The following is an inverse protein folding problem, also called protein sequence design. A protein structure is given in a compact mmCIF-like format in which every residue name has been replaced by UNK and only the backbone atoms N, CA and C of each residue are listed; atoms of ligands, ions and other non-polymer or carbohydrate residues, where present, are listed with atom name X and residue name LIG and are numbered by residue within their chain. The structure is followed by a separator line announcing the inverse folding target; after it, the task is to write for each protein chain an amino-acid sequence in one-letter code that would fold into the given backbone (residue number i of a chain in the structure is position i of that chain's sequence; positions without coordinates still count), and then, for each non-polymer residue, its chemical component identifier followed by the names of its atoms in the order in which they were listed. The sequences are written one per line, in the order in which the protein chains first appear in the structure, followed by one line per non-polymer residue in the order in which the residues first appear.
data_IF_192898490918
#
_entry.id   IF_192898490918
#
_cell.length_a   1.000
_cell.length_b   1.000
_cell.length_c   1.000
_cell.angle_alpha   90.00
_cell.angle_beta   90.00
_cell.angle_gamma   90.00
#
_symmetry.space_group_name_H-M   'P 1'
#
loop_
_entity.id
_entity.type
_entity.pdbx_description
1 polymer ?
#
# COMPACT_ATOMS: atom_id res chain seq x y z
N UNK A 1 4.23 -22.59 14.00
CA UNK A 1 3.40 -21.37 12.57
C UNK A 1 2.20 -21.18 12.50
N UNK A 2 1.56 -22.54 13.06
CA UNK A 2 -0.34 -22.27 13.22
C UNK A 2 0.00 -21.03 14.49
N UNK A 3 0.77 -21.08 15.54
CA UNK A 3 0.60 -20.43 16.61
C UNK A 3 0.86 -18.68 16.41
N UNK A 4 1.26 -18.06 15.27
CA UNK A 4 1.94 -17.07 14.90
C UNK A 4 0.97 -16.16 14.11
N UNK A 5 0.45 -15.01 14.75
CA UNK A 5 -0.44 -14.15 14.00
C UNK A 5 -0.18 -13.74 12.24
N UNK A 6 -1.13 -13.09 11.85
CA UNK A 6 -1.08 -12.86 10.87
C UNK A 6 -0.13 -11.92 10.21
N UNK A 7 0.35 -11.05 11.61
CA UNK A 7 1.29 -10.25 10.86
C UNK A 7 2.26 -10.25 11.43
N UNK A 8 2.72 -11.08 12.31
CA UNK A 8 4.03 -12.08 12.51
C UNK A 8 4.69 -12.35 11.17
N UNK A 9 3.82 -13.53 10.56
CA UNK A 9 4.06 -13.83 9.27
C UNK A 9 4.40 -13.21 8.18
N UNK A 10 3.74 -12.20 8.34
CA UNK A 10 4.10 -10.93 7.11
C UNK A 10 5.52 -10.49 7.33
N UNK A 11 5.94 -10.22 8.89
CA UNK A 11 6.63 -9.42 9.30
C UNK A 11 8.06 -10.12 8.82
N UNK A 12 7.85 -11.75 9.02
CA UNK A 12 8.87 -12.67 8.93
C UNK A 12 9.20 -12.50 7.09
N UNK A 13 8.03 -12.62 6.55
CA UNK A 13 8.45 -12.69 4.78
C UNK A 13 8.83 -11.11 4.66
N UNK A 14 8.67 -10.63 5.09
CA UNK A 14 9.14 -9.14 4.64
C UNK A 14 10.71 -9.36 5.35
N UNK A 15 11.07 -9.71 6.30
CA UNK A 15 12.45 -9.43 6.48
C UNK A 15 13.43 -10.47 5.71
N UNK A 16 12.48 -11.43 5.16
CA UNK A 16 13.29 -12.48 4.39
C UNK A 16 13.20 -12.11 3.20
N UNK A 17 12.77 -11.18 2.38
CA UNK A 17 12.43 -10.39 1.33
C UNK A 17 13.57 -9.19 1.12
N UNK A 18 13.85 -8.47 2.69
CA UNK A 18 14.77 -7.26 3.01
C UNK A 18 16.50 -7.94 3.02
N UNK A 19 16.30 -9.51 3.32
CA UNK A 19 17.57 -9.76 3.46
C UNK A 19 18.61 -9.56 2.37
N UNK A 20 17.99 -9.84 1.09
CA UNK A 20 18.56 -9.75 -0.45
C UNK A 20 19.05 -8.25 -0.41
N UNK A 21 18.35 -7.27 0.43
CA UNK A 21 18.67 -6.30 -0.06
C UNK A 21 18.62 -5.45 -1.33
N UNK A 22 16.97 -5.90 -1.88
CA UNK A 22 16.86 -5.75 -3.03
C UNK A 22 16.83 -4.25 -3.37
N UNK A 23 16.42 -3.55 -4.72
CA UNK A 23 16.41 -2.15 -5.39
C UNK A 23 15.00 -2.03 -5.06
N UNK A 24 14.29 -2.76 -5.44
CA UNK A 24 12.50 -2.93 -5.81
C UNK A 24 11.93 -4.05 -4.88
N UNK A 25 11.12 -3.98 -4.06
CA UNK A 25 10.52 -4.85 -3.38
C UNK A 25 8.98 -4.69 -3.98
N UNK A 26 8.21 -5.79 -4.44
CA UNK A 26 6.88 -5.66 -4.64
C UNK A 26 6.16 -6.27 -3.42
N UNK A 27 5.11 -5.46 -3.23
CA UNK A 27 4.14 -6.41 -2.05
C UNK A 27 2.91 -6.12 -2.74
N UNK A 28 2.20 -7.16 -2.62
CA UNK A 28 1.24 -7.56 -3.43
C UNK A 28 0.52 -7.51 -2.06
N UNK A 29 -0.63 -6.62 -2.21
CA UNK A 29 -2.06 -7.00 -0.82
C UNK A 29 -1.40 -6.88 0.66
N UNK A 30 -0.24 -6.45 0.70
CA UNK A 30 0.27 -7.26 2.37
C UNK A 30 -0.26 -7.42 3.07
N UNK A 31 -1.29 -6.59 3.39
CA UNK A 31 -2.02 -6.55 4.70
C UNK A 31 -3.04 -7.42 4.66
N UNK A 32 -3.68 -8.02 3.75
CA UNK A 32 -5.00 -8.24 3.63
C UNK A 32 -5.07 -9.55 4.29
N UNK A 33 -6.60 -9.24 4.99
CA UNK A 33 -7.00 -10.40 6.63
C UNK A 33 -5.92 -9.74 7.74
N UNK A 34 -5.05 -8.91 8.06
CA UNK A 34 -5.33 -8.14 9.22
C UNK A 34 -5.99 -7.33 9.58
N UNK A 35 -6.04 -6.98 10.60
CA UNK A 35 -6.71 -6.16 11.64
C UNK A 35 -6.10 -4.17 11.31
N UNK A 36 -6.79 -3.63 11.48
CA UNK A 36 -6.54 -2.69 11.30
C UNK A 36 -5.03 -1.64 12.17
N UNK A 37 -5.04 -2.61 13.12
CA UNK A 37 -3.87 -2.24 14.30
C UNK A 37 -2.49 -2.77 13.64
N UNK A 38 -2.56 -4.34 13.66
CA UNK A 38 -1.33 -5.08 12.93
C UNK A 38 -1.13 -4.76 11.56
N UNK A 39 -1.91 -4.54 10.45
CA UNK A 39 -2.31 -3.80 9.01
C UNK A 39 -1.01 -2.27 8.99
N UNK A 40 -0.99 -1.60 10.51
CA UNK A 40 -0.37 -0.45 10.14
C UNK A 40 1.07 -0.83 10.83
N UNK A 41 0.88 -1.58 11.93
CA UNK A 41 2.77 -2.13 12.23
C UNK A 41 3.23 -2.71 11.21
N UNK A 42 2.63 -3.83 10.08
CA UNK A 42 3.33 -4.20 9.25
C UNK A 42 3.57 -3.35 8.08
N UNK A 43 3.16 -2.44 7.29
CA UNK A 43 3.30 -1.30 7.22
C UNK A 43 4.46 -0.21 7.51
N UNK A 44 4.25 0.49 8.68
CA UNK A 44 5.31 1.02 8.99
C UNK A 44 6.26 0.09 9.16
N UNK A 45 6.69 -1.13 10.00
CA UNK A 45 8.08 -1.60 9.82
C UNK A 45 8.34 -2.48 8.32
N UNK A 46 7.65 -2.01 7.04
CA UNK A 46 8.03 -2.49 5.86
C UNK A 46 8.95 -1.14 5.68
N UNK A 47 8.35 -0.11 5.62
CA UNK A 47 8.56 0.94 5.45
C UNK A 47 9.94 1.46 6.06
N UNK A 48 9.64 1.02 7.38
CA UNK A 48 11.16 1.70 7.86
C UNK A 48 12.44 0.60 7.43
N UNK A 49 12.13 -0.73 6.96
CA UNK A 49 13.61 -1.51 6.59
C UNK A 49 13.88 -0.78 5.12
N UNK A 50 12.67 -1.01 4.38
CA UNK A 50 12.89 -0.24 2.84
C UNK A 50 14.08 0.97 2.95
N UNK A 51 13.45 1.58 3.70
CA UNK A 51 14.37 3.32 4.28
C UNK A 51 15.48 2.72 4.25
N UNK A 52 15.96 2.08 5.46
CA UNK A 52 17.19 1.65 5.62
C UNK A 52 17.91 1.02 4.73
N UNK A 53 17.45 0.11 3.97
CA UNK A 53 17.76 -0.19 2.28
C UNK A 53 18.05 0.25 1.25
N UNK A 54 17.72 1.64 1.23
CA UNK A 54 17.65 2.02 0.33
C UNK A 54 16.29 1.58 -0.77
N UNK A 55 15.45 0.45 -0.69
CA UNK A 55 14.70 -0.23 -1.37
C UNK A 55 13.26 0.98 -1.58
N UNK A 56 12.97 0.73 -2.88
CA UNK A 56 12.00 1.15 -3.22
C UNK A 56 10.82 0.23 -3.45
N UNK A 57 9.55 0.67 -2.91
CA UNK A 57 8.33 -0.29 -2.51
C UNK A 57 7.44 -0.03 -3.79
N UNK A 58 6.88 -1.28 -4.51
CA UNK A 58 6.19 -1.13 -5.15
C UNK A 58 4.43 -1.65 -4.40
N UNK A 59 4.09 -1.22 -4.29
CA UNK A 59 2.51 -1.04 -3.30
C UNK A 59 1.59 -1.60 -3.94
N UNK A 60 0.45 -2.95 -3.96
CA UNK A 60 -0.20 -3.10 -4.74
C UNK A 60 -1.57 -3.77 -3.44
N UNK A 61 -2.44 -2.65 -4.04
CA UNK A 61 -3.41 -2.35 -2.64
C UNK A 61 -4.86 -1.94 -3.39
N UNK A 62 -5.51 -2.01 -2.96
CA UNK A 62 -7.28 -1.60 -3.52
C UNK A 62 -7.30 -0.77 -2.16
N UNK A 63 -6.52 -0.40 -0.95
CA UNK A 63 -7.03 -0.04 -0.13
C UNK A 63 -6.70 1.98 -0.19
N UNK A 64 -7.37 2.90 -0.94
CA UNK A 64 -7.00 4.33 -0.70
C UNK A 64 -6.02 4.70 0.41
N UNK A 65 -7.11 4.36 2.12
CA UNK A 65 -6.19 4.58 2.99
C UNK A 65 -4.58 4.06 3.37
N UNK A 66 -4.51 3.75 2.96
CA UNK A 66 -2.91 2.89 2.61
C UNK A 66 -2.08 3.92 1.69
N UNK A 67 -2.60 4.17 0.80
CA UNK A 67 -2.02 4.97 -0.50
C UNK A 67 -1.77 5.83 -0.36
N UNK A 68 -2.91 6.55 0.14
CA UNK A 68 -2.32 8.22 1.08
C UNK A 68 -1.81 8.62 2.17
N UNK A 69 -1.57 7.50 3.16
CA UNK A 69 -0.74 7.25 3.65
C UNK A 69 0.86 6.73 3.90
N UNK A 70 1.07 6.31 3.00
CA UNK A 70 2.54 5.66 2.83
C UNK A 70 3.06 5.51 1.70
N UNK A 71 2.16 5.92 0.53
CA UNK A 71 2.59 6.09 -0.71
C UNK A 71 3.07 7.73 -1.41
N UNK A 72 4.21 7.64 -2.03
CA UNK A 72 4.51 8.83 -2.59
C UNK A 72 3.75 9.31 -3.82
N UNK A 73 3.47 8.53 -4.68
CA UNK A 73 3.15 8.43 -5.72
C UNK A 73 2.11 7.12 -6.07
N UNK A 74 1.07 7.85 -6.92
CA UNK A 74 0.33 6.15 -7.02
C UNK A 74 -0.50 6.15 -8.87
N UNK A 75 -0.70 4.80 -9.37
CA UNK A 75 -0.90 4.68 -10.18
C UNK A 75 -2.52 4.04 -10.05
N UNK A 76 -3.55 4.67 -11.10
CA UNK A 76 -4.60 3.99 -10.92
C UNK A 76 -4.96 3.04 -12.06
N UNK A 77 -5.28 1.81 -11.70
CA UNK A 77 -5.60 0.61 -12.93
C UNK A 77 -7.08 0.60 -13.05
N UNK A 78 -7.90 0.08 -14.03
CA UNK A 78 -8.94 -0.12 -14.60
C UNK A 78 -8.62 -1.50 -15.49
N UNK A 79 -9.08 -2.50 -15.55
CA UNK A 79 -9.04 -3.43 -16.77
C UNK A 79 -7.73 -3.42 -17.50
N UNK A 80 -6.71 -3.75 -16.62
CA UNK A 80 -5.20 -3.94 -17.03
C UNK A 80 -4.83 -2.81 -18.14
N UNK A 81 -5.30 -1.69 -17.66
CA UNK A 81 -4.64 -0.33 -17.98
C UNK A 81 -4.51 0.60 -16.95
N UNK A 82 -3.68 1.96 -16.86
CA UNK A 82 -3.07 2.82 -15.93
C UNK A 82 -4.10 4.19 -16.81
N UNK A 83 -4.97 4.46 -15.58
CA UNK A 83 -5.84 5.40 -16.10
C UNK A 83 -5.06 6.55 -15.65
N UNK A 84 -4.47 6.42 -14.67
CA UNK A 84 -4.33 7.96 -14.19
C UNK A 84 -2.92 7.51 -13.06
N UNK A 85 -1.74 8.68 -13.52
CA UNK A 85 -0.53 8.43 -12.37
C UNK A 85 -0.49 9.76 -12.28
N UNK A 86 0.16 10.09 -10.56
CA UNK A 86 0.14 11.00 -10.11
C UNK A 86 1.05 11.02 -8.85
N UNK A 87 1.81 11.84 -7.72
CA UNK A 87 1.82 11.90 -6.86
C UNK A 87 0.62 12.29 -5.91
N UNK A 88 0.21 11.49 -5.06
CA UNK A 88 -0.44 11.11 -3.85
C UNK A 88 -1.10 12.42 -3.88
N UNK A 89 -0.39 13.60 -3.36
CA UNK A 89 -1.35 14.43 -2.66
C UNK A 89 -2.05 15.76 -3.96
N UNK A 90 -1.63 15.18 -5.21
CA UNK A 90 -2.80 15.80 -5.92
C UNK A 90 -3.06 14.68 -6.76
N UNK A 91 -3.56 13.53 -6.35
CA UNK A 91 -4.18 12.81 -6.77
C UNK A 91 -5.41 12.94 -6.14
N UNK A 92 -5.47 12.54 -4.93
CA UNK A 92 -6.10 12.52 -3.94
C UNK A 92 -7.26 14.14 -3.87
N UNK A 93 -6.39 15.63 -4.12
CA UNK A 93 -6.85 16.26 -3.71
C UNK A 93 -7.74 16.88 -5.66
N UNK A 94 -7.06 16.13 -6.80
CA UNK A 94 -7.41 16.72 -7.87
C UNK A 94 -7.44 15.93 -8.64
N UNK A 95 -8.60 15.00 -8.89
CA UNK A 95 -8.21 13.57 -9.34
C UNK A 95 -8.73 13.53 -10.91
N UNK A 96 -7.98 13.73 -11.66
CA UNK A 96 -8.41 14.05 -13.35
C UNK A 96 -9.29 13.23 -14.00
N UNK A 97 -9.25 11.83 -13.72
CA UNK A 97 -10.26 10.64 -14.45
C UNK A 97 -11.03 10.49 -13.54
N UNK A 98 -12.30 10.68 -14.38
CA UNK A 98 -13.45 9.84 -14.00
C UNK A 98 -13.64 9.11 -12.80
N UNK A 99 -13.06 7.85 -13.12
CA UNK A 99 -12.78 6.61 -12.51
C UNK A 99 -12.22 6.93 -11.34
N UNK A 100 -10.80 7.77 -10.95
CA UNK A 100 -9.98 7.96 -9.50
C UNK A 100 -11.19 8.83 -9.35
N UNK A 101 -11.77 9.60 -9.75
CA UNK A 101 -12.84 10.67 -8.74
C UNK A 101 -13.95 9.39 -8.43
N UNK A 102 -14.54 8.73 -9.07
CA UNK A 102 -14.95 7.73 -8.60
C UNK A 102 -15.09 6.78 -7.37
N UNK A 103 -13.85 6.21 -6.93
CA UNK A 103 -13.06 5.60 -6.37
C UNK A 103 -12.90 6.47 -5.12
N UNK A 104 -12.38 8.22 -4.89
CA UNK A 104 -11.81 8.54 -3.93
C UNK A 104 -13.41 8.96 -3.55
N UNK A 105 -14.18 9.03 -4.17
CA UNK A 105 -15.99 9.45 -3.50
C UNK A 105 -16.61 8.04 -2.68
N UNK A 106 -16.40 7.03 -3.14
CA UNK A 106 -16.63 5.90 -2.63
C UNK A 106 -16.15 5.65 -1.48
N UNK A 107 -14.88 6.14 -1.40
CA UNK A 107 -14.19 5.45 -0.13
C UNK A 107 -14.25 6.70 0.85
N UNK A 108 -14.52 8.26 0.69
CA UNK A 108 -14.31 9.25 1.40
C UNK A 108 -16.23 8.58 2.11
N UNK A 109 -17.17 8.10 1.27
CA UNK A 109 -18.47 7.69 1.67
C UNK A 109 -18.53 6.46 2.75
N UNK A 110 -17.66 5.70 2.47
CA UNK A 110 -17.37 4.82 3.57
C UNK A 110 -16.98 4.64 4.31
N UNK A 111 -15.69 5.78 4.71
CA UNK A 111 -15.27 6.37 5.68
C UNK A 111 -16.20 7.56 6.58
N UNK A 112 -16.94 7.98 5.66
CA UNK A 112 -17.81 9.45 6.74
C UNK A 112 -18.58 8.49 7.55
N UNK A 113 -19.09 7.27 7.82
CA UNK A 113 -19.55 6.42 8.58
C UNK A 113 -19.79 6.45 9.48
#
# INVERSE_FOLDING_TARGET
PHQLSGGMRQRVVIAMAMACRPRVLVADEPTTALDVTTQAQVLARLTELAGEAGTAILLITHDLGIVAHYCDRALIMRSGRIVEEAAVDRLFSQPQHPYTANLLAMSRGARGR
#
